data_IF_590818453791
#
_entry.id   IF_590818453791
#
_cell.length_a   1.000
_cell.length_b   1.000
_cell.length_c   1.000
_cell.angle_alpha   90.00
_cell.angle_beta   90.00
_cell.angle_gamma   90.00
#
_symmetry.space_group_name_H-M   'P 1'
#
loop_
_entity.id
_entity.type
_entity.pdbx_description
1 polymer ?
#
# COMPACT_ATOMS: atom_id res chain seq x y z
N UNK A 1 9.70 34.01 44.07
CA UNK A 1 10.45 35.21 43.81
C UNK A 1 12.00 33.99 44.53
N UNK A 2 13.10 33.77 43.82
CA UNK A 2 14.28 33.17 43.59
C UNK A 2 14.34 32.03 42.86
N UNK A 3 15.00 31.21 42.19
CA UNK A 3 16.37 31.96 41.55
C UNK A 3 16.60 31.21 40.71
N UNK A 4 17.14 31.78 39.59
CA UNK A 4 17.91 31.21 38.18
C UNK A 4 19.22 30.23 38.72
N UNK A 5 19.25 29.35 37.68
CA UNK A 5 20.82 28.19 37.60
C UNK A 5 20.35 27.80 35.86
N UNK A 6 21.37 28.80 35.41
CA UNK A 6 22.26 28.35 34.56
C UNK A 6 23.09 27.85 34.54
N UNK A 7 23.56 26.56 33.96
CA UNK A 7 24.48 25.97 33.74
C UNK A 7 24.40 25.72 31.52
N UNK A 8 25.92 26.27 31.47
CA UNK A 8 25.88 26.32 30.10
C UNK A 8 27.36 24.65 30.37
N UNK A 9 27.05 23.71 29.17
CA UNK A 9 27.90 22.90 28.62
C UNK A 9 27.36 22.85 27.12
N UNK A 10 28.90 22.92 26.46
CA UNK A 10 28.99 23.18 25.19
C UNK A 10 29.50 22.00 24.81
N UNK A 11 29.27 20.93 23.81
CA UNK A 11 29.42 19.92 23.37
C UNK A 11 29.43 19.43 21.64
N UNK A 12 30.26 19.92 21.17
CA UNK A 12 30.14 19.76 19.29
C UNK A 12 29.88 18.22 19.37
N UNK A 13 29.07 18.43 18.21
CA UNK A 13 28.87 16.60 17.66
C UNK A 13 28.74 17.22 16.00
N UNK A 14 30.23 16.76 15.47
CA UNK A 14 30.51 16.13 14.09
C UNK A 14 29.34 16.37 12.52
N UNK A 15 29.89 17.40 11.80
CA UNK A 15 30.03 16.89 10.59
C UNK A 15 29.41 15.57 10.11
N UNK A 16 27.98 15.43 9.72
CA UNK A 16 27.98 14.46 8.51
C UNK A 16 27.99 14.56 7.43
N UNK A 17 29.00 14.15 6.46
CA UNK A 17 28.90 14.46 5.15
C UNK A 17 27.81 13.77 4.71
N UNK A 18 27.24 14.25 3.47
CA UNK A 18 27.13 14.00 1.91
C UNK A 18 26.32 12.26 2.02
N UNK A 19 24.94 12.90 2.26
CA UNK A 19 23.31 12.44 1.89
C UNK A 19 23.90 12.69 0.14
N UNK A 20 24.81 12.19 -0.61
CA UNK A 20 24.15 11.76 -2.12
C UNK A 20 22.82 11.21 -1.92
N UNK A 21 21.74 12.05 -2.56
CA UNK A 21 20.57 12.06 -2.98
C UNK A 21 21.15 11.28 -4.27
N UNK A 22 21.17 10.07 -4.20
CA UNK A 22 20.67 8.89 -5.22
C UNK A 22 19.21 9.26 -5.54
N UNK A 23 18.82 10.19 -6.27
CA UNK A 23 17.67 9.86 -6.97
C UNK A 23 17.33 8.89 -7.46
N UNK A 24 17.58 7.92 -6.48
CA UNK A 24 16.93 5.97 -7.10
C UNK A 24 15.15 6.82 -8.03
N UNK A 25 15.50 6.89 -9.36
CA UNK A 25 13.96 6.63 -10.03
C UNK A 25 13.51 5.46 -9.91
N UNK A 26 12.60 5.35 -8.89
CA UNK A 26 12.31 4.31 -8.40
C UNK A 26 11.20 3.61 -9.37
N UNK A 27 11.49 2.45 -9.86
CA UNK A 27 11.25 1.25 -10.83
C UNK A 27 9.90 1.65 -10.59
N UNK A 28 9.17 2.24 -11.90
CA UNK A 28 7.53 2.37 -11.99
C UNK A 28 7.25 1.06 -11.43
N UNK A 29 6.12 1.27 -10.60
CA UNK A 29 5.87 0.08 -9.76
C UNK A 29 5.33 -1.09 -10.99
N UNK A 30 4.96 -2.31 -11.02
CA UNK A 30 4.32 -2.92 -11.51
C UNK A 30 2.46 -2.36 -11.62
N UNK A 31 2.25 -1.51 -10.76
CA UNK A 31 0.66 -1.25 -10.80
C UNK A 31 0.54 -0.11 -11.69
N UNK A 32 1.33 0.70 -12.69
CA UNK A 32 1.11 1.62 -13.25
C UNK A 32 0.90 1.13 -14.86
N UNK A 33 1.88 -0.10 -14.65
CA UNK A 33 1.93 -0.84 -16.40
C UNK A 33 0.97 -1.19 -16.58
N UNK A 34 0.19 -2.24 -14.92
CA UNK A 34 -1.51 -2.31 -15.11
C UNK A 34 -2.44 -1.43 -15.39
N UNK A 35 -2.51 -0.56 -14.89
CA UNK A 35 -3.58 0.64 -14.74
C UNK A 35 -3.11 0.97 -16.60
N UNK A 36 -2.50 1.17 -17.37
CA UNK A 36 -2.12 1.52 -18.67
C UNK A 36 -2.55 -0.18 -19.55
N UNK A 37 -2.27 -1.29 -19.48
CA UNK A 37 -2.24 -2.38 -19.87
C UNK A 37 -3.99 -2.64 -19.87
N UNK A 38 -4.40 -2.82 -18.85
CA UNK A 38 -5.64 -3.35 -18.78
C UNK A 38 -6.91 -2.43 -18.09
N UNK A 39 -6.76 -1.12 -18.43
CA UNK A 39 -7.41 0.04 -17.83
C UNK A 39 -7.62 0.28 -16.32
N UNK A 40 -7.32 1.32 -15.91
CA UNK A 40 -8.07 1.36 -14.61
C UNK A 40 -9.35 1.25 -13.86
N UNK A 41 -10.17 0.98 -14.03
CA UNK A 41 -11.75 0.76 -14.24
C UNK A 41 -11.75 -0.89 -13.25
N UNK A 42 -10.62 -1.90 -14.04
CA UNK A 42 -10.74 -3.22 -13.56
C UNK A 42 -9.71 -3.38 -12.53
N UNK A 43 -8.53 -2.50 -12.52
CA UNK A 43 -7.75 -2.50 -11.23
C UNK A 43 -8.60 -1.93 -10.35
N UNK A 44 -9.42 -1.15 -10.24
CA UNK A 44 -9.84 -0.20 -9.37
C UNK A 44 -11.26 -1.10 -8.38
N UNK A 45 -12.07 -1.67 -9.47
CA UNK A 45 -12.61 -2.64 -8.91
C UNK A 45 -12.05 -4.28 -8.19
N UNK A 46 -10.69 -4.36 -8.91
CA UNK A 46 -10.37 -5.33 -8.19
C UNK A 46 -9.74 -4.90 -6.66
N UNK A 47 -9.28 -3.82 -6.77
CA UNK A 47 -8.59 -2.96 -5.42
C UNK A 47 -10.05 -2.72 -4.54
N UNK A 48 -11.30 -1.99 -4.86
CA UNK A 48 -12.48 -2.12 -3.60
C UNK A 48 -12.85 -3.14 -3.41
N UNK A 49 -13.09 -4.25 -3.93
CA UNK A 49 -13.37 -5.51 -3.60
C UNK A 49 -11.94 -6.28 -2.67
N UNK A 50 -10.75 -5.81 -2.86
CA UNK A 50 -9.99 -6.64 -1.59
C UNK A 50 -9.95 -5.91 -0.31
N UNK A 51 -10.48 -4.47 -0.37
CA UNK A 51 -10.72 -3.70 0.62
C UNK A 51 -12.00 -4.04 1.19
N UNK A 52 -13.46 -4.72 0.76
CA UNK A 52 -14.76 -5.13 1.00
C UNK A 52 -14.26 -6.32 1.60
N UNK A 53 -13.29 -7.27 1.73
CA UNK A 53 -12.92 -8.20 2.43
C UNK A 53 -12.32 -8.02 3.63
N UNK A 54 -11.04 -6.81 3.55
CA UNK A 54 -10.80 -6.57 4.89
C UNK A 54 -11.81 -6.48 5.47
N UNK A 55 -12.63 -5.00 5.04
CA UNK A 55 -13.63 -4.66 6.21
C UNK A 55 -14.59 -5.89 6.82
N UNK A 56 -14.97 -6.91 6.12
CA UNK A 56 -16.15 -7.70 6.58
C UNK A 56 -14.95 -8.55 7.23
N UNK A 57 -14.09 -8.95 7.42
CA UNK A 57 -13.39 -9.78 8.01
C UNK A 57 -12.59 -9.13 9.25
N UNK A 58 -12.51 -7.71 9.51
CA UNK A 58 -12.35 -7.14 10.49
C UNK A 58 -14.06 -7.07 11.42
N UNK A 59 -14.90 -7.18 10.69
CA UNK A 59 -16.33 -7.04 11.31
C UNK A 59 -16.33 -8.50 12.09
N UNK A 60 -15.96 -9.53 11.45
CA UNK A 60 -16.28 -10.58 11.76
C UNK A 60 -15.50 -11.00 13.11
N UNK A 61 -14.01 -10.12 13.02
CA UNK A 61 -12.95 -10.25 13.85
C UNK A 61 -14.30 -9.55 15.40
N UNK A 62 -14.68 -8.59 15.12
CA UNK A 62 -14.90 -8.07 16.22
C UNK A 62 -16.84 -8.75 16.71
N UNK A 63 -17.49 -9.04 16.02
CA UNK A 63 -18.09 -10.21 16.20
C UNK A 63 -18.00 -11.47 16.92
N UNK A 64 -16.78 -12.00 16.48
CA UNK A 64 -16.39 -13.19 17.45
C UNK A 64 -15.79 -13.10 18.88
N UNK A 65 -15.51 -11.42 19.03
CA UNK A 65 -14.75 -11.17 20.18
C UNK A 65 -16.17 -10.83 21.12
N UNK A 66 -17.14 -9.83 20.78
CA UNK A 66 -18.17 -9.54 21.72
C UNK A 66 -19.34 -9.84 21.32
N UNK A 67 -19.58 -10.39 20.07
CA UNK A 67 -21.04 -10.83 19.41
C UNK A 67 -21.61 -11.65 19.59
N UNK A 68 -23.21 -11.94 19.44
CA UNK A 68 -23.83 -13.23 19.60
C UNK A 68 -23.52 -14.25 18.48
N UNK A 69 -24.01 -15.49 18.82
CA UNK A 69 -23.96 -16.34 17.80
C UNK A 69 -24.81 -16.11 16.63
N UNK A 70 -25.46 -15.42 15.93
CA UNK A 70 -26.65 -14.81 15.38
C UNK A 70 -25.20 -13.78 14.17
N UNK A 71 -25.14 -12.75 15.02
CA UNK A 71 -24.01 -11.76 14.73
C UNK A 71 -23.01 -12.35 14.20
N UNK A 72 -22.16 -13.60 14.67
CA UNK A 72 -21.07 -14.27 14.19
C UNK A 72 -21.42 -15.00 12.94
N UNK A 73 -22.63 -15.42 12.49
CA UNK A 73 -22.71 -15.75 11.58
C UNK A 73 -23.20 -14.94 10.36
N UNK A 74 -23.90 -14.53 10.66
CA UNK A 74 -24.03 -13.22 9.81
C UNK A 74 -22.80 -12.64 9.30
N UNK A 75 -21.72 -12.02 9.65
CA UNK A 75 -20.59 -11.41 9.57
C UNK A 75 -19.85 -12.59 8.93
N UNK A 76 -19.88 -14.35 8.84
CA UNK A 76 -19.56 -15.30 8.20
C UNK A 76 -19.98 -15.38 6.76
N UNK A 77 -21.34 -14.98 6.89
CA UNK A 77 -21.85 -15.02 5.64
C UNK A 77 -21.42 -13.65 4.57
N UNK A 78 -21.26 -12.73 5.43
CA UNK A 78 -20.85 -11.37 4.52
C UNK A 78 -19.29 -11.71 4.14
N UNK A 79 -18.92 -12.13 4.94
CA UNK A 79 -17.06 -12.30 4.81
C UNK A 79 -17.05 -13.39 3.43
N UNK A 80 -17.45 -14.39 3.41
CA UNK A 80 -18.06 -15.34 2.38
C UNK A 80 -18.22 -14.53 0.47
N UNK A 81 -19.33 -14.00 0.87
CA UNK A 81 -19.92 -13.29 -0.15
C UNK A 81 -19.02 -11.89 -0.47
N UNK A 82 -18.04 -11.79 0.07
CA UNK A 82 -17.10 -10.89 0.00
C UNK A 82 -15.86 -11.29 -1.14
N UNK A 83 -15.93 -12.64 -0.13
CA UNK A 83 -14.57 -13.22 -0.98
C UNK A 83 -15.08 -13.86 -2.03
N UNK A 84 -15.94 -14.03 -2.27
CA UNK A 84 -16.45 -14.58 -3.58
C UNK A 84 -16.56 -13.49 -4.89
N UNK A 85 -16.65 -12.15 -4.20
CA UNK A 85 -16.73 -10.99 -5.26
C UNK A 85 -15.06 -10.38 -5.72
N UNK A 86 -14.72 -10.74 -4.29
CA UNK A 86 -13.39 -10.57 -4.99
C UNK A 86 -12.88 -11.43 -5.48
N UNK A 87 -13.05 -12.77 -5.53
CA UNK A 87 -12.44 -13.86 -6.69
C UNK A 87 -12.79 -13.62 -8.13
N UNK A 88 -13.82 -13.00 -8.26
CA UNK A 88 -14.45 -13.51 -9.92
C UNK A 88 -13.75 -11.55 -10.20
N UNK A 89 -13.81 -10.54 -9.25
CA UNK A 89 -13.32 -9.37 -10.15
C UNK A 89 -11.69 -9.82 -10.50
N UNK A 90 -11.01 -10.50 -9.49
CA UNK A 90 -9.58 -10.96 -9.53
C UNK A 90 -9.18 -11.95 -10.90
N UNK A 91 -10.44 -12.53 -11.10
CA UNK A 91 -10.31 -13.37 -12.48
C UNK A 91 -10.85 -12.84 -13.97
N UNK A 92 -11.59 -11.73 -13.90
CA UNK A 92 -11.63 -10.54 -14.31
C UNK A 92 -10.20 -9.72 -14.91
N UNK A 93 -9.50 -9.15 -14.03
CA UNK A 93 -8.22 -8.54 -13.82
C UNK A 93 -7.55 -9.95 -14.63
N UNK A 94 -7.23 -10.64 -14.15
CA UNK A 94 -6.64 -11.94 -15.04
C UNK A 94 -6.98 -11.93 -16.37
N UNK A 95 -7.99 -11.69 -16.68
CA UNK A 95 -8.42 -12.40 -18.24
C UNK A 95 -7.78 -10.85 -18.46
N UNK A 96 -8.31 -10.09 -18.43
CA UNK A 96 -7.73 -8.68 -18.58
C UNK A 96 -6.33 -8.66 -19.38
N UNK A 97 -5.90 -8.79 -18.27
CA UNK A 97 -4.12 -9.04 -18.39
C UNK A 97 -3.73 -9.95 -19.43
N UNK A 98 -4.40 -11.10 -19.58
CA UNK A 98 -4.08 -12.04 -20.57
C UNK A 98 -3.81 -11.30 -22.03
N UNK A 99 -5.45 -10.97 -22.26
CA UNK A 99 -5.90 -10.08 -23.35
C UNK A 99 -4.36 -9.13 -24.12
N UNK A 100 -4.74 -8.29 -23.00
CA UNK A 100 -3.92 -6.98 -23.19
C UNK A 100 -2.38 -7.61 -23.83
N UNK A 101 -1.94 -8.29 -22.83
CA UNK A 101 -0.31 -9.12 -23.14
C UNK A 101 -0.54 -10.18 -24.66
N UNK A 102 -1.22 -10.61 -24.98
CA UNK A 102 -1.58 -11.49 -26.00
C UNK A 102 -1.55 -10.32 -27.58
N UNK A 103 -2.16 -9.21 -27.05
CA UNK A 103 -2.35 -7.78 -27.98
C UNK A 103 -0.95 -7.40 -28.50
N UNK A 104 -0.25 -6.99 -27.30
CA UNK A 104 1.24 -6.17 -27.17
C UNK A 104 1.98 -7.43 -27.65
N UNK A 105 2.34 -9.05 -27.28
CA UNK A 105 3.24 -9.56 -27.31
C UNK A 105 3.04 -9.97 -28.88
N UNK A 106 1.77 -10.51 -29.23
CA UNK A 106 1.87 -10.78 -30.47
C UNK A 106 1.77 -12.50 -31.15
N UNK A 107 1.35 -12.79 -29.48
CA UNK A 107 0.65 -14.30 -28.98
C UNK A 107 -0.39 -14.47 -28.74
N UNK A 108 -1.16 -15.69 -28.92
CA UNK A 108 -2.24 -15.77 -28.48
C UNK A 108 -2.79 -15.57 -27.04
N UNK A 109 -4.14 -15.39 -26.32
CA UNK A 109 -4.22 -15.18 -24.85
C UNK A 109 -3.93 -16.62 -24.56
N UNK A 110 -4.36 -17.73 -25.22
CA UNK A 110 -3.87 -19.30 -24.83
C UNK A 110 -2.35 -19.27 -24.73
N UNK A 111 -1.88 -18.80 -25.26
CA UNK A 111 -0.37 -18.95 -24.54
C UNK A 111 0.20 -18.71 -23.52
N UNK A 112 -0.40 -17.34 -23.32
CA UNK A 112 -0.52 -16.31 -22.25
C UNK A 112 -0.70 -17.22 -21.44
N UNK A 113 -2.32 -17.83 -21.01
CA UNK A 113 -2.68 -18.19 -20.24
C UNK A 113 -1.71 -19.67 -19.98
N UNK A 114 -1.40 -20.29 -20.39
CA UNK A 114 -0.51 -21.57 -20.34
C UNK A 114 1.17 -20.95 -19.77
N UNK A 115 1.58 -19.86 -20.05
CA UNK A 115 2.61 -19.55 -19.55
C UNK A 115 2.19 -18.88 -18.01
N UNK A 116 1.08 -18.70 -17.72
CA UNK A 116 0.27 -18.19 -16.10
C UNK A 116 0.22 -19.64 -15.75
N UNK A 117 -0.22 -20.40 -16.33
CA UNK A 117 -0.82 -22.21 -15.76
C UNK A 117 0.74 -22.93 -15.62
N UNK A 118 1.97 -22.65 -16.27
CA UNK A 118 3.10 -22.97 -15.77
C UNK A 118 3.83 -22.19 -14.45
N UNK A 119 2.98 -21.57 -14.21
CA UNK A 119 3.43 -21.25 -12.86
C UNK A 119 4.44 -19.18 -13.24
N UNK A 120 4.58 -19.15 -13.90
CA UNK A 120 5.60 -17.79 -14.76
C UNK A 120 4.53 -16.39 -14.11
N UNK A 121 5.24 -15.83 -12.77
CA UNK A 121 4.32 -14.57 -12.55
C UNK A 121 4.63 -13.82 -14.22
N UNK A 122 3.68 -12.67 -13.53
CA UNK A 122 3.48 -11.20 -15.02
C UNK A 122 4.32 -10.78 -15.25
N UNK A 123 5.59 -10.30 -14.21
CA UNK A 123 6.98 -9.60 -14.26
C UNK A 123 7.37 -11.21 -15.39
N UNK A 124 7.31 -11.45 -15.93
CA UNK A 124 8.28 -12.93 -16.50
C UNK A 124 7.61 -13.06 -17.63
N UNK A 125 6.34 -12.78 -17.66
CA UNK A 125 5.78 -12.69 -18.61
C UNK A 125 6.18 -11.56 -19.65
N UNK A 126 5.60 -10.39 -18.72
CA UNK A 126 6.41 -9.23 -19.87
C UNK A 126 7.16 -9.27 -20.19
N UNK A 127 8.69 -9.58 -19.39
CA UNK A 127 9.95 -9.86 -20.06
C UNK A 127 9.91 -10.67 -21.56
N UNK A 128 9.07 -11.53 -21.37
CA UNK A 128 9.33 -12.52 -22.82
C UNK A 128 8.22 -11.99 -23.60
N UNK A 129 7.47 -11.31 -23.57
CA UNK A 129 6.86 -10.44 -24.49
C UNK A 129 7.36 -8.90 -25.12
N UNK A 130 8.73 -8.92 -24.29
CA UNK A 130 9.59 -8.05 -24.70
C UNK A 130 8.84 -6.15 -23.88
N UNK A 131 7.72 -6.58 -23.80
CA UNK A 131 6.54 -5.42 -22.68
C UNK A 131 8.34 -4.78 -21.64
N UNK A 132 8.47 -4.03 -21.98
CA UNK A 132 9.86 -2.99 -20.84
C UNK A 132 8.60 -1.97 -19.99
N UNK A 133 9.24 -2.34 -18.33
CA UNK A 133 8.02 -1.80 -17.72
C UNK A 133 7.89 -0.06 -18.10
N UNK A 134 9.42 0.24 -17.92
CA UNK A 134 9.11 1.76 -19.19
C UNK A 134 9.13 2.39 -20.03
N UNK A 135 8.75 0.94 -20.93
CA UNK A 135 7.86 1.67 -22.42
C UNK A 135 6.37 1.76 -22.36
N UNK A 136 5.42 0.99 -21.52
CA UNK A 136 4.04 1.51 -21.41
C UNK A 136 4.53 2.75 -20.27
N UNK A 137 4.97 2.95 -19.65
CA UNK A 137 4.69 4.69 -19.18
C UNK A 137 5.33 5.64 -19.93
N UNK A 138 6.01 5.92 -21.01
CA UNK A 138 6.93 6.77 -21.89
C UNK A 138 5.33 7.84 -22.75
N UNK A 139 4.06 7.93 -22.31
CA UNK A 139 3.38 8.32 -23.23
C UNK A 139 2.10 9.11 -22.53
N UNK A 140 2.24 9.69 -21.89
CA UNK A 140 1.76 11.16 -21.51
C UNK A 140 1.79 12.00 -20.51
N UNK A 141 2.83 12.35 -20.53
CA UNK A 141 2.96 13.64 -19.70
C UNK A 141 4.09 14.70 -19.89
N UNK A 142 3.50 15.24 -20.83
CA UNK A 142 3.85 17.38 -20.87
C UNK A 142 2.70 17.75 -21.46
N UNK A 143 1.38 17.77 -20.71
CA UNK A 143 0.60 19.23 -20.35
C UNK A 143 1.37 20.06 -18.69
N UNK A 144 2.29 19.85 -18.69
CA UNK A 144 2.65 21.02 -17.09
C UNK A 144 2.14 22.39 -16.93
N UNK A 145 0.67 22.31 -17.36
CA UNK A 145 0.31 23.52 -17.26
C UNK A 145 1.01 24.38 -15.70
N UNK A 146 1.72 24.99 -15.88
CA UNK A 146 2.79 26.31 -15.22
C UNK A 146 1.67 27.03 -15.65
N UNK A 147 0.29 27.26 -15.22
CA UNK A 147 0.41 28.88 -14.93
C UNK A 147 0.17 29.05 -13.49
N UNK A 148 1.44 30.05 -12.47
CA UNK A 148 2.28 30.33 -11.45
C UNK A 148 1.36 31.80 -11.86
N UNK A 149 -0.10 32.25 -11.13
CA UNK A 149 0.31 33.88 -10.98
C UNK A 149 -0.41 33.85 -9.65
N UNK A 150 0.51 34.53 -8.89
CA UNK A 150 0.42 34.70 -7.47
C UNK A 150 -1.17 36.06 -7.56
N UNK A 151 -1.99 35.53 -6.63
CA UNK A 151 -2.81 36.84 -5.96
C UNK A 151 -2.80 36.70 -4.87
N UNK A 152 -2.44 37.64 -4.06
CA UNK A 152 -2.19 37.72 -2.98
C UNK A 152 -3.65 37.87 -2.42
N UNK A 153 -4.24 36.96 -1.36
CA UNK A 153 -5.42 37.41 -0.72
C UNK A 153 -5.23 37.25 0.80
N UNK A 154 -4.73 38.32 1.51
CA UNK A 154 -4.64 38.38 3.04
C UNK A 154 -5.84 38.96 3.66
N UNK A 155 -6.77 37.49 3.75
CA UNK A 155 -8.10 37.40 4.29
C UNK A 155 -7.62 37.61 5.50
N UNK A 156 -8.00 38.42 6.67
CA UNK A 156 -8.14 38.62 8.04
C UNK A 156 -9.26 37.89 8.91
N UNK A 157 -9.69 36.68 9.53
CA UNK A 157 -10.82 36.16 10.03
C UNK A 157 -10.35 35.80 11.41
N UNK A 158 -11.20 36.41 11.97
CA UNK A 158 -11.50 37.13 13.44
C UNK A 158 -11.73 36.66 13.88
N UNK A 159 -11.72 35.40 15.51
CA UNK A 159 -11.95 34.99 16.64
C UNK A 159 -13.33 33.81 16.35
N UNK A 160 -13.37 32.64 16.60
CA UNK A 160 -14.30 31.81 17.00
C UNK A 160 -13.69 30.98 18.49
N UNK A 161 -13.83 31.14 19.32
CA UNK A 161 -13.39 30.56 20.58
C UNK A 161 -14.51 29.84 20.72
N UNK A 162 -14.06 28.60 20.81
CA UNK A 162 -14.80 27.45 21.66
C UNK A 162 -14.24 26.38 22.24
N UNK A 163 -14.40 26.64 23.40
CA UNK A 163 -14.14 26.30 24.47
C UNK A 163 -15.27 24.71 24.15
N UNK A 164 -14.64 23.65 24.22
CA UNK A 164 -15.33 22.76 24.96
C UNK A 164 -14.52 21.50 25.43
N UNK A 165 -14.06 21.66 26.61
CA UNK A 165 -13.22 19.79 27.30
C UNK A 165 -14.10 19.22 26.83
N UNK A 166 -13.59 17.78 26.44
CA UNK A 166 -13.49 16.80 27.20
C UNK A 166 -12.09 15.58 27.62
N UNK A 167 -11.18 15.47 28.34
CA UNK A 167 -10.39 14.78 28.26
C UNK A 167 -10.59 13.21 28.61
N UNK A 168 -10.10 12.43 27.69
CA UNK A 168 -9.98 11.08 27.33
C UNK A 168 -8.81 10.63 27.38
N UNK A 169 -8.30 10.75 28.90
CA UNK A 169 -6.96 9.86 29.13
C UNK A 169 -7.30 8.51 28.70
N UNK A 170 -6.59 7.47 28.22
CA UNK A 170 -6.47 6.22 28.69
C UNK A 170 -5.27 6.01 27.99
N UNK A 171 -3.86 5.64 28.51
CA UNK A 171 -3.17 5.04 28.71
C UNK A 171 -3.24 3.66 28.09
N UNK A 172 -2.54 2.98 27.00
CA UNK A 172 -2.69 1.53 27.09
C UNK A 172 -1.14 1.13 26.94
N UNK A 173 -0.38 1.32 27.76
CA UNK A 173 1.25 0.44 27.55
C UNK A 173 0.40 -1.09 27.31
N UNK A 174 1.14 -1.31 26.42
CA UNK A 174 1.62 -2.91 26.21
C UNK A 174 2.76 -2.80 25.56
N UNK A 175 3.82 -2.70 26.44
CA UNK A 175 5.22 -3.54 26.95
C UNK A 175 4.65 -5.09 26.26
N UNK A 176 5.20 -5.16 24.71
CA UNK A 176 5.26 -7.09 24.80
C UNK A 176 6.65 -7.18 23.74
N UNK A 177 7.28 -7.35 25.29
CA UNK A 177 8.12 -8.73 24.89
C UNK A 177 9.38 -8.99 23.72
N UNK A 178 10.57 -8.31 23.95
CA UNK A 178 11.33 -8.68 23.19
C UNK A 178 12.30 -9.73 23.65
N UNK A 179 11.77 -10.77 23.12
CA UNK A 179 12.22 -12.39 23.27
C UNK A 179 13.76 -12.49 22.44
N UNK A 180 14.73 -11.79 23.17
CA UNK A 180 16.11 -12.55 22.63
C UNK A 180 16.61 -13.73 23.35
N UNK A 181 16.66 -14.76 22.40
CA UNK A 181 16.63 -16.19 22.88
C UNK A 181 17.91 -16.33 21.73
N UNK A 182 19.13 -16.27 22.58
CA UNK A 182 20.59 -16.49 21.68
C UNK A 182 20.80 -18.22 22.04
N UNK A 183 21.08 -18.97 21.53
CA UNK A 183 21.47 -20.49 21.36
C UNK A 183 22.14 -20.84 20.48
N UNK A 184 23.67 -20.06 20.78
CA UNK A 184 24.46 -20.48 20.46
C UNK A 184 24.87 -22.18 20.94
N UNK A 185 24.68 -23.22 20.40
CA UNK A 185 25.58 -24.58 20.63
C UNK A 185 25.81 -25.18 19.58
N UNK A 186 27.65 -24.93 19.90
CA UNK A 186 28.40 -25.61 19.37
C UNK A 186 28.69 -27.19 19.51
N UNK A 187 28.42 -28.11 18.15
CA UNK A 187 28.55 -29.51 18.43
C UNK A 187 29.46 -29.67 17.55
N UNK A 188 30.35 -29.59 18.16
CA UNK A 188 32.01 -30.63 17.35
C UNK A 188 32.05 -31.71 17.79
N UNK A 189 31.89 -32.70 17.22
CA UNK A 189 32.81 -34.35 17.41
C UNK A 189 31.95 -35.28 16.87
N UNK A 190 32.05 -36.40 16.34
CA UNK A 190 33.31 -36.55 15.75
C UNK A 190 33.63 -37.26 14.45
#
# INVERSE_FOLDING_TARGET
MKRLSIFLVLAVVLIAPCLAQAQEEAPLTTDELLVEIVGQTIVDEAAERSEDVRTARDVLRKARRAGTRQEQQEAEEDLNEAEEQYAKAQKHLDQARIDAFADRCGKSSAEIQAMRDSGKGWGVIAQECGIHPSAAGKGKNKAKDKNKDKARGKGKVKGVDLDEDEDLDQDQDQSRNKGKKDKKGKGKKK
#
